data_IF_278751015595
#
_entry.id   IF_278751015595
#
_cell.length_a   1.000
_cell.length_b   1.000
_cell.length_c   1.000
_cell.angle_alpha   90.00
_cell.angle_beta   90.00
_cell.angle_gamma   90.00
#
_symmetry.space_group_name_H-M   'P 1'
#
loop_
_entity.id
_entity.type
_entity.pdbx_description
1 polymer ?
#
# COMPACT_ATOMS: atom_id res chain seq x y z
N UNK A 1 6.54 1.76 8.11
CA UNK A 1 7.03 0.62 6.97
C UNK A 1 6.10 0.37 5.73
N UNK A 2 5.49 0.85 5.35
CA UNK A 2 5.32 1.30 3.42
C UNK A 2 4.38 2.09 2.85
N UNK A 3 4.25 2.81 4.20
CA UNK A 3 3.41 4.72 3.79
C UNK A 3 4.13 5.67 3.25
N UNK A 4 5.13 5.79 4.13
CA UNK A 4 6.28 6.84 4.05
C UNK A 4 6.87 7.70 2.78
N UNK A 5 6.73 6.85 1.94
CA UNK A 5 6.87 7.07 -0.09
C UNK A 5 5.37 7.20 -0.54
N UNK A 6 4.55 6.74 -0.36
CA UNK A 6 3.43 7.01 -1.14
C UNK A 6 2.82 8.35 -1.77
N UNK A 7 2.85 8.94 -0.94
CA UNK A 7 1.75 10.48 -1.09
C UNK A 7 3.04 11.05 -1.98
N UNK A 8 4.07 10.97 -1.57
CA UNK A 8 5.73 12.13 -2.88
C UNK A 8 5.07 11.03 -4.25
N UNK A 9 5.39 9.59 -4.04
CA UNK A 9 4.89 8.92 -5.63
C UNK A 9 3.82 9.27 -6.29
N UNK A 10 3.01 9.45 -5.38
CA UNK A 10 1.51 10.12 -6.07
C UNK A 10 1.11 11.01 -6.86
N UNK A 11 1.52 12.16 -5.98
CA UNK A 11 1.71 13.27 -6.52
C UNK A 11 2.84 13.43 -7.60
N UNK A 12 3.77 12.97 -7.61
CA UNK A 12 4.94 13.08 -8.67
C UNK A 12 4.11 12.22 -9.82
N UNK A 13 3.54 11.54 -10.09
CA UNK A 13 2.56 10.53 -11.10
C UNK A 13 1.56 11.35 -11.49
N UNK A 14 0.56 11.69 -10.83
CA UNK A 14 -0.50 12.64 -11.01
C UNK A 14 -0.20 13.53 -12.00
N UNK A 15 1.63 14.61 -11.33
CA UNK A 15 1.81 15.55 -12.26
C UNK A 15 2.31 15.46 -13.12
N UNK A 16 3.32 14.31 -13.86
CA UNK A 16 3.20 14.03 -14.88
C UNK A 16 1.85 13.06 -16.20
N UNK A 17 1.35 12.76 -15.10
CA UNK A 17 -0.26 12.39 -16.04
C UNK A 17 -0.68 14.22 -16.28
N UNK A 18 -1.05 14.70 -16.06
CA UNK A 18 -1.74 16.21 -15.84
C UNK A 18 -0.41 17.22 -17.14
N UNK A 19 0.52 16.45 -17.14
CA UNK A 19 1.41 17.08 -17.77
C UNK A 19 1.55 16.17 -19.41
N UNK A 20 0.62 15.45 -19.38
CA UNK A 20 0.45 14.73 -20.72
C UNK A 20 1.90 13.73 -21.11
N UNK A 21 2.85 13.16 -20.15
CA UNK A 21 4.12 12.33 -19.84
C UNK A 21 3.80 11.22 -20.12
N UNK A 22 2.57 10.92 -20.75
CA UNK A 22 2.40 9.15 -20.75
C UNK A 22 2.03 9.06 -21.99
N UNK A 23 1.48 10.51 -22.43
CA UNK A 23 0.73 9.87 -24.20
C UNK A 23 0.65 9.52 -25.34
N UNK A 24 1.94 9.71 -25.20
CA UNK A 24 3.03 9.53 -26.89
C UNK A 24 4.09 8.35 -26.57
N UNK A 25 3.63 6.49 -26.81
CA UNK A 25 5.06 6.36 -26.85
C UNK A 25 5.67 6.23 -27.99
N UNK A 26 6.90 5.66 -28.25
CA UNK A 26 7.44 5.46 -26.69
C UNK A 26 8.40 6.43 -25.58
N UNK A 27 8.02 6.63 -24.75
CA UNK A 27 8.45 7.20 -23.37
C UNK A 27 9.81 7.26 -22.95
N UNK A 28 9.99 8.82 -22.94
CA UNK A 28 11.09 8.80 -22.23
C UNK A 28 11.84 8.00 -21.08
N UNK A 29 12.41 7.91 -20.56
CA UNK A 29 13.22 7.03 -19.34
C UNK A 29 12.54 7.53 -18.09
N UNK A 30 12.71 9.10 -17.70
CA UNK A 30 11.81 9.46 -16.79
C UNK A 30 10.31 8.79 -16.35
N UNK A 31 9.20 9.05 -17.03
CA UNK A 31 8.08 9.40 -17.52
C UNK A 31 8.15 7.35 -17.55
N UNK A 32 8.75 6.46 -18.27
CA UNK A 32 9.06 5.44 -18.26
C UNK A 32 9.28 4.49 -16.84
N UNK A 33 10.60 4.95 -16.14
CA UNK A 33 10.28 4.88 -15.05
C UNK A 33 9.77 5.43 -13.59
N UNK A 34 8.90 6.08 -13.74
CA UNK A 34 7.76 6.49 -12.93
C UNK A 34 6.66 5.49 -12.85
N UNK A 35 6.13 5.05 -14.28
CA UNK A 35 5.23 4.19 -14.34
C UNK A 35 5.41 3.17 -14.15
N UNK A 36 7.18 2.37 -14.22
CA UNK A 36 7.62 0.66 -13.30
C UNK A 36 7.77 1.14 -11.54
N UNK A 37 8.17 2.17 -11.28
CA UNK A 37 7.85 2.29 -9.53
C UNK A 37 6.69 2.08 -9.31
N UNK A 38 5.19 2.93 -9.94
CA UNK A 38 4.05 2.42 -9.65
C UNK A 38 3.41 1.33 -9.71
N UNK A 39 3.67 0.70 -11.03
CA UNK A 39 3.59 -0.81 -11.03
C UNK A 39 4.00 -1.63 -9.97
N UNK A 40 4.97 -1.65 -9.76
CA UNK A 40 5.71 -2.31 -8.87
C UNK A 40 5.11 -2.46 -7.69
N UNK A 41 4.83 -0.46 -6.91
CA UNK A 41 3.90 -0.80 -5.92
C UNK A 41 2.54 -1.13 -5.89
N UNK A 42 1.81 -1.24 -6.85
CA UNK A 42 0.63 -1.86 -6.91
C UNK A 42 0.51 -3.29 -7.20
N UNK A 43 1.71 -3.72 -7.37
CA UNK A 43 2.01 -5.45 -7.17
C UNK A 43 2.07 -5.61 -6.14
N UNK A 44 2.75 -4.95 -5.35
CA UNK A 44 3.20 -5.27 -3.72
C UNK A 44 1.94 -5.26 -2.84
N UNK A 45 1.08 -4.35 -3.11
CA UNK A 45 -0.05 -4.44 -2.34
C UNK A 45 -1.56 -4.75 -3.30
N UNK A 46 -1.05 -6.31 -4.81
CA UNK A 46 -2.67 -6.49 -5.17
C UNK A 46 -3.06 -7.78 -4.42
N UNK A 47 -3.19 -7.91 -2.96
CA UNK A 47 -3.90 -8.80 -2.59
C UNK A 47 -4.89 -8.68 -2.29
N UNK A 48 -5.40 -7.02 -2.31
CA UNK A 48 -6.87 -6.73 -2.21
C UNK A 48 -7.47 -6.57 -3.34
N UNK A 49 -7.07 -7.08 -4.39
CA UNK A 49 -7.32 -7.07 -5.92
C UNK A 49 -7.74 -8.62 -6.06
N UNK A 50 -7.55 -9.57 -5.43
CA UNK A 50 -7.69 -10.83 -5.58
C UNK A 50 -9.08 -11.52 -5.13
N UNK A 51 -9.63 -12.21 -5.65
CA UNK A 51 -10.28 -13.28 -4.98
C UNK A 51 -10.90 -13.07 -3.98
N UNK A 52 -12.05 -12.94 -3.17
CA UNK A 52 -12.16 -12.80 -1.55
C UNK A 52 -11.65 -13.76 -0.83
N UNK A 53 -11.60 -14.96 -1.35
CA UNK A 53 -10.97 -16.30 -0.68
C UNK A 53 -9.52 -15.78 -0.09
N UNK A 54 -8.96 -15.47 -1.51
CA UNK A 54 -7.78 -15.43 -1.66
C UNK A 54 -6.99 -14.00 -0.73
N UNK A 55 -7.88 -12.84 -0.54
CA UNK A 55 -7.36 -11.61 -0.27
C UNK A 55 -8.19 -11.69 1.01
N UNK A 56 -8.72 -12.72 1.80
CA UNK A 56 -8.86 -12.31 2.77
C UNK A 56 -7.28 -13.23 3.81
N UNK A 57 -6.84 -14.64 2.94
CA UNK A 57 -5.97 -15.27 3.79
C UNK A 57 -4.51 -14.38 3.87
N UNK A 58 -4.90 -13.74 2.88
CA UNK A 58 -3.25 -12.74 2.90
C UNK A 58 -3.33 -12.21 3.72
N UNK A 59 -4.74 -11.03 3.81
CA UNK A 59 -4.78 -10.54 4.80
C UNK A 59 -5.31 -10.58 6.45
N UNK A 60 -5.36 -11.94 6.30
CA UNK A 60 -5.17 -12.64 8.02
C UNK A 60 -3.60 -12.55 8.18
N UNK A 61 -2.74 -13.51 6.78
CA UNK A 61 -1.40 -13.35 7.39
C UNK A 61 -0.96 -12.53 7.94
N UNK A 62 -0.89 -11.23 7.11
CA UNK A 62 0.02 -9.83 7.31
C UNK A 62 -0.79 -9.16 9.16
N UNK A 63 -1.96 -9.20 9.21
CA UNK A 63 -2.48 -9.20 10.42
C UNK A 63 -1.86 -9.70 11.87
N UNK A 64 -1.62 -11.01 11.90
CA UNK A 64 -0.81 -12.10 12.82
C UNK A 64 0.60 -11.56 12.72
N UNK A 65 1.28 -11.29 11.33
CA UNK A 65 2.87 -10.85 11.57
C UNK A 65 2.61 -9.38 12.47
N UNK A 66 1.74 -8.99 12.15
CA UNK A 66 1.27 -7.54 12.67
C UNK A 66 1.89 -7.77 14.29
N UNK A 67 0.55 -8.24 14.96
CA UNK A 67 0.62 -9.10 16.19
C UNK A 67 1.55 -9.27 16.86
N UNK A 68 2.41 -10.55 15.67
CA UNK A 68 3.35 -11.03 16.60
C UNK A 68 4.30 -9.93 16.66
N UNK A 69 4.69 -8.62 15.42
CA UNK A 69 5.60 -8.02 15.75
C UNK A 69 5.62 -7.23 17.27
N UNK A 70 4.17 -6.56 17.61
CA UNK A 70 3.56 -5.94 19.10
C UNK A 70 4.08 -6.87 20.39
N UNK A 71 4.06 -8.14 20.30
CA UNK A 71 4.39 -8.96 21.06
C UNK A 71 5.82 -8.54 21.29
N UNK A 72 6.87 -8.80 20.18
CA UNK A 72 8.38 -8.40 20.44
C UNK A 72 8.44 -7.52 20.68
N UNK A 73 8.01 -6.00 20.24
CA UNK A 73 8.70 -4.75 20.76
C UNK A 73 7.96 -4.85 22.43
N UNK A 74 6.87 -5.39 22.60
CA UNK A 74 6.74 -4.99 24.29
C UNK A 74 7.55 -5.92 25.00
N UNK A 75 7.88 -7.28 24.45
CA UNK A 75 9.01 -8.54 25.00
C UNK A 75 10.21 -7.74 25.08
N UNK A 76 11.23 -6.62 24.13
CA UNK A 76 12.02 -5.99 24.19
C UNK A 76 11.83 -4.55 25.05
N UNK A 77 10.94 -4.02 25.74
CA UNK A 77 10.53 -2.80 26.15
C UNK A 77 10.43 -1.86 25.22
N UNK A 78 10.44 -2.21 23.64
CA UNK A 78 10.31 -0.96 22.90
C UNK A 78 8.74 -0.40 23.30
N UNK A 79 8.49 0.65 22.36
CA UNK A 79 7.36 1.09 21.92
C UNK A 79 6.47 0.62 21.16
N UNK A 80 4.98 -0.31 20.82
CA UNK A 80 4.54 -0.84 20.73
C UNK A 80 3.63 0.05 19.48
N UNK A 81 4.19 -0.43 18.30
CA UNK A 81 3.73 0.15 17.16
C UNK A 81 2.06 0.05 16.59
N UNK A 82 1.59 1.26 17.33
CA UNK A 82 0.17 1.19 17.07
C UNK A 82 -0.81 0.24 16.00
N UNK A 83 -0.39 0.14 14.68
CA UNK A 83 -1.01 -1.14 14.20
C UNK A 83 -0.41 -2.71 14.72
N UNK A 84 0.08 -2.54 15.48
CA UNK A 84 0.59 -4.03 16.24
C UNK A 84 0.54 -3.90 17.21
N UNK A 85 -0.28 -3.63 18.01
CA UNK A 85 -0.81 -3.43 19.00
C UNK A 85 -2.14 -4.01 19.64
N UNK A 86 -2.16 -5.41 19.73
CA UNK A 86 -3.31 -6.26 20.06
C UNK A 86 -3.97 -6.11 20.85
N UNK A 87 -3.78 -5.33 22.26
CA UNK A 87 -4.33 -4.32 23.19
C UNK A 87 -4.98 -3.15 22.86
N UNK A 88 -5.33 -2.41 21.78
CA UNK A 88 -5.90 -1.94 20.94
C UNK A 88 -7.47 -2.01 20.81
N UNK A 89 -8.62 -1.68 21.03
CA UNK A 89 -9.81 -2.17 20.47
C UNK A 89 -10.36 -2.06 19.01
N UNK A 90 -9.19 -2.15 18.22
CA UNK A 90 -9.17 -1.72 16.50
C UNK A 90 -9.17 -3.26 16.03
N UNK A 91 -10.14 -3.41 15.79
CA UNK A 91 -11.04 -4.81 14.64
C UNK A 91 -9.80 -4.98 13.38
N UNK A 92 -9.49 -6.31 13.09
CA UNK A 92 -9.05 -6.38 12.31
C UNK A 92 -9.92 -6.48 11.25
N UNK A 93 -10.85 -6.39 10.58
CA UNK A 93 -11.93 -5.75 9.88
C UNK A 93 -11.61 -3.93 9.60
N UNK A 94 -11.48 -3.07 10.96
CA UNK A 94 -11.39 -1.34 10.98
C UNK A 94 -9.63 -1.53 10.06
N UNK A 95 -8.44 -2.19 10.16
CA UNK A 95 -7.39 -2.25 9.42
C UNK A 95 -7.69 -2.45 8.08
N UNK A 96 -8.10 -3.72 7.96
CA UNK A 96 -8.22 -4.07 6.30
C UNK A 96 -9.49 -2.70 5.78
N UNK A 97 -10.32 -2.21 6.33
CA UNK A 97 -10.61 -0.53 5.18
C UNK A 97 -10.30 0.14 5.75
N UNK A 98 -9.72 0.54 6.67
CA UNK A 98 -8.16 1.74 6.42
C UNK A 98 -7.20 1.50 5.88
N UNK A 99 -7.14 0.05 5.32
CA UNK A 99 -5.72 0.01 4.60
C UNK A 99 -6.00 0.11 3.13
N UNK A 100 -7.23 -0.35 2.53
CA UNK A 100 -7.88 -0.36 1.12
C UNK A 100 -8.42 1.50 0.82
N UNK A 101 -9.28 2.07 1.99
CA UNK A 101 -9.10 3.42 1.61
C UNK A 101 -8.16 4.68 1.59
N UNK A 102 -7.28 4.06 2.41
CA UNK A 102 -5.81 5.07 2.59
C UNK A 102 -4.95 4.80 1.72
N UNK A 103 -4.30 3.26 1.07
CA UNK A 103 -3.36 2.76 0.33
C UNK A 103 -3.72 2.10 -0.83
N UNK A 104 -4.58 1.49 -0.80
CA UNK A 104 -5.24 0.33 -2.42
C UNK A 104 -5.39 0.82 -2.95
N UNK A 105 -6.81 2.39 -2.63
CA UNK A 105 -7.50 2.62 -3.53
C UNK A 105 -6.88 4.11 -4.13
N UNK A 106 -6.54 4.97 -3.51
CA UNK A 106 -5.29 5.72 -4.62
C UNK A 106 -4.48 5.38 -5.55
N UNK A 107 -3.55 4.43 -4.65
CA UNK A 107 -3.04 3.51 -5.29
C UNK A 107 -3.41 2.95 -6.80
N UNK A 108 -4.21 2.12 -6.56
CA UNK A 108 -5.03 1.88 -8.14
C UNK A 108 -5.75 2.52 -8.81
N UNK A 109 -6.58 3.11 -7.97
CA UNK A 109 -7.22 4.31 -8.70
C UNK A 109 -6.39 5.44 -10.01
N UNK A 110 -4.94 5.10 -9.71
CA UNK A 110 -3.68 6.33 -10.34
C UNK A 110 -3.47 5.32 -11.78
N UNK A 111 -3.23 4.01 -11.31
CA UNK A 111 -2.93 3.29 -12.58
C UNK A 111 -3.86 2.32 -13.40
N UNK A 112 -5.19 2.37 -13.44
CA UNK A 112 -6.05 2.10 -14.02
C UNK A 112 -6.59 3.17 -14.80
N UNK A 113 -5.94 4.63 -15.08
CA UNK A 113 -6.53 4.98 -15.82
C UNK A 113 -5.34 6.33 -16.25
N UNK A 114 -4.46 5.24 -17.14
CA UNK A 114 -3.48 5.85 -18.12
C UNK A 114 -3.99 5.64 -19.28
#
# INVERSE_FOLDING_TARGET
FMQAQQGALLNEFNTSRASGAFQNPPLDIEPRMLLLKMMLKASDISNVCRPWDISLEWSLRVNDELLLQGDRERKIGLEVTPACDREKKQSFAHGAIWFIDNLARPTFMVCFFV
#
